data_IF_237957174351
#
_entry.id   IF_237957174351
#
_cell.length_a   1.000
_cell.length_b   1.000
_cell.length_c   1.000
_cell.angle_alpha   90.00
_cell.angle_beta   90.00
_cell.angle_gamma   90.00
#
_symmetry.space_group_name_H-M   'P 1'
#
loop_
_entity.id
_entity.type
_entity.pdbx_description
1 polymer ?
#
# COMPACT_ATOMS: atom_id res chain seq x y z
N UNK A 1 24.26 -16.22 10.43
CA UNK A 1 25.49 -16.46 10.01
C UNK A 1 24.98 -16.11 8.57
N UNK A 2 24.68 -17.57 7.92
CA UNK A 2 24.70 -17.84 6.73
C UNK A 2 23.17 -17.08 5.82
N UNK A 3 22.07 -16.41 6.39
CA UNK A 3 21.54 -15.32 5.19
C UNK A 3 22.02 -14.35 5.12
N UNK A 4 22.91 -13.78 6.16
CA UNK A 4 23.40 -12.69 5.94
C UNK A 4 24.71 -12.79 5.01
N UNK A 5 25.43 -13.05 4.93
CA UNK A 5 25.95 -14.19 3.88
C UNK A 5 25.81 -14.15 2.60
N UNK A 6 24.84 -14.76 2.00
CA UNK A 6 24.63 -15.44 1.24
C UNK A 6 23.69 -14.14 0.86
N UNK A 7 22.67 -13.17 1.68
CA UNK A 7 22.40 -12.03 1.16
C UNK A 7 23.38 -10.80 0.76
N UNK A 8 24.47 -10.57 1.78
CA UNK A 8 25.89 -9.49 0.72
C UNK A 8 26.13 -10.05 -0.47
N UNK A 9 26.29 -11.32 -0.56
CA UNK A 9 27.05 -12.09 -1.75
C UNK A 9 25.55 -11.64 -3.20
N UNK A 10 24.07 -12.11 -2.85
CA UNK A 10 23.64 -11.93 -3.73
C UNK A 10 22.89 -10.09 -4.38
N UNK A 11 23.69 -9.18 -3.11
CA UNK A 11 23.49 -7.57 -3.16
C UNK A 11 25.03 -7.21 -3.70
N UNK A 12 25.71 -7.90 -3.89
CA UNK A 12 27.12 -7.28 -4.28
C UNK A 12 26.66 -7.99 -5.67
N UNK A 13 26.38 -9.25 -6.27
CA UNK A 13 26.21 -9.45 -7.67
C UNK A 13 25.55 -8.50 -8.21
N UNK A 14 24.35 -8.11 -7.57
CA UNK A 14 23.50 -7.02 -8.11
C UNK A 14 23.83 -5.17 -7.91
N UNK A 15 25.30 -5.20 -7.66
CA UNK A 15 25.95 -3.85 -7.65
C UNK A 15 25.40 -2.91 -6.57
N UNK A 16 24.83 -3.53 -5.64
CA UNK A 16 23.52 -2.81 -4.44
C UNK A 16 24.25 -2.96 -3.18
N UNK A 17 25.72 -3.73 -2.75
CA UNK A 17 25.98 -4.00 -1.90
C UNK A 17 26.50 -2.75 -1.29
N UNK A 18 26.79 -1.74 -1.62
CA UNK A 18 27.40 -0.24 -1.01
C UNK A 18 25.96 0.71 0.09
N UNK A 19 24.68 0.12 0.07
CA UNK A 19 23.77 0.39 0.40
C UNK A 19 23.05 -1.04 1.05
N UNK A 20 23.65 -1.91 1.39
CA UNK A 20 23.26 -3.30 1.97
C UNK A 20 23.26 -3.01 3.46
N UNK A 21 22.12 -2.76 4.58
CA UNK A 21 22.42 -2.32 5.80
C UNK A 21 22.29 -4.02 6.50
N UNK A 22 21.64 -5.22 6.07
CA UNK A 22 21.46 -5.96 6.62
C UNK A 22 19.94 -6.84 5.76
N UNK A 23 18.95 -8.11 6.57
CA UNK A 23 18.14 -8.86 5.81
C UNK A 23 16.84 -8.62 6.89
N UNK A 24 15.76 -8.43 6.35
CA UNK A 24 14.20 -8.08 6.77
C UNK A 24 14.31 -9.85 6.36
N UNK A 25 13.99 -10.52 7.74
CA UNK A 25 12.90 -11.62 7.80
C UNK A 25 11.86 -11.35 8.31
N UNK A 26 11.03 -11.78 7.65
CA UNK A 26 9.37 -12.10 7.64
C UNK A 26 8.61 -13.04 6.95
N UNK A 27 7.59 -13.37 7.98
CA UNK A 27 7.04 -14.29 7.43
C UNK A 27 6.12 -14.44 5.69
N UNK A 28 5.93 -15.97 5.35
CA UNK A 28 5.38 -15.95 3.95
C UNK A 28 4.13 -15.94 4.43
N UNK A 29 3.94 -15.20 3.86
CA UNK A 29 1.97 -14.98 4.00
C UNK A 29 1.40 -15.99 2.49
N UNK A 30 0.04 -16.31 2.74
CA UNK A 30 -1.10 -16.96 1.65
C UNK A 30 -0.91 -16.33 0.96
N UNK A 31 -1.58 -16.59 -0.20
CA UNK A 31 -2.26 -15.64 -1.32
C UNK A 31 -3.58 -15.36 -0.69
N UNK A 32 -3.36 -13.39 -1.18
CA UNK A 32 -4.58 -12.98 -0.70
C UNK A 32 -5.55 -13.44 -1.74
N UNK A 33 -6.98 -13.16 -1.30
CA UNK A 33 -7.71 -12.55 -1.91
C UNK A 33 -7.66 -11.59 -3.17
N UNK A 34 -7.45 -10.69 -2.77
CA UNK A 34 -6.99 -9.00 -3.82
C UNK A 34 -5.26 -8.86 -3.02
N UNK A 35 -5.03 -8.06 -4.48
CA UNK A 35 -3.70 -7.26 -3.87
C UNK A 35 -4.37 -6.09 -4.25
N UNK A 36 -4.08 -4.86 -3.05
CA UNK A 36 -4.53 -3.73 -2.86
C UNK A 36 -3.07 -2.75 -3.08
N UNK A 37 -3.45 -1.53 -3.91
CA UNK A 37 -2.54 -0.45 -3.32
C UNK A 37 -3.25 0.39 -2.70
N UNK A 38 -2.36 1.05 -1.35
CA UNK A 38 -2.78 2.48 -0.91
C UNK A 38 -1.58 2.63 -0.90
N UNK A 39 -2.06 4.62 -1.04
CA UNK A 39 -0.96 5.23 -0.86
C UNK A 39 -1.41 6.92 -0.67
N UNK A 40 -0.66 7.55 -0.31
CA UNK A 40 -0.84 9.08 -0.07
C UNK A 40 0.62 9.73 -0.63
N UNK A 41 0.24 10.43 -1.29
CA UNK A 41 1.38 11.99 -2.01
C UNK A 41 0.68 12.84 -1.68
N UNK A 42 1.51 14.25 -1.21
CA UNK A 42 1.51 15.58 -1.23
C UNK A 42 1.33 16.17 -2.34
N UNK A 43 0.21 16.68 -3.00
CA UNK A 43 -0.02 17.73 -4.43
C UNK A 43 0.25 18.79 -3.94
N UNK A 44 0.85 19.62 -4.97
CA UNK A 44 0.98 21.05 -4.77
C UNK A 44 0.03 21.87 -4.31
N UNK A 45 -1.17 21.61 -5.12
CA UNK A 45 -2.55 22.55 -5.03
C UNK A 45 -3.34 21.94 -4.07
N UNK A 46 -3.47 20.88 -3.90
CA UNK A 46 -4.80 19.81 -2.89
C UNK A 46 -4.27 19.27 -1.72
N UNK A 47 -2.81 19.64 -1.39
CA UNK A 47 -2.35 19.02 -0.06
C UNK A 47 -2.09 17.28 -0.48
N UNK A 48 -1.83 16.54 0.99
CA UNK A 48 -2.21 15.11 0.94
C UNK A 48 -3.49 14.60 -0.10
N UNK A 49 -3.12 13.80 -0.72
CA UNK A 49 -3.94 13.23 -1.39
C UNK A 49 -4.11 11.33 -1.24
N UNK A 50 -4.99 10.85 -0.87
CA UNK A 50 -5.42 9.69 -0.65
C UNK A 50 -5.73 8.99 -1.90
N UNK A 51 -5.06 7.68 -2.38
CA UNK A 51 -5.03 6.82 -3.57
C UNK A 51 -5.55 5.32 -3.19
N UNK A 52 -6.45 4.60 -3.30
CA UNK A 52 -7.02 3.52 -3.19
C UNK A 52 -7.48 3.04 -4.80
N UNK A 53 -6.60 2.02 -4.68
CA UNK A 53 -6.82 1.27 -6.14
C UNK A 53 -6.50 -0.88 -5.52
N UNK A 54 -7.05 -1.47 -6.71
CA UNK A 54 -6.43 -2.93 -6.96
C UNK A 54 -5.14 -2.98 -7.30
N UNK A 55 -4.21 -3.68 -6.69
CA UNK A 55 -2.82 -3.71 -7.25
C UNK A 55 -2.61 -4.85 -8.54
N UNK A 56 -1.52 -5.34 -8.91
CA UNK A 56 -1.34 -5.82 -9.34
C UNK A 56 -1.03 -5.44 -11.05
N UNK A 57 -0.36 -6.05 -12.20
CA UNK A 57 0.39 -5.50 -13.12
C UNK A 57 -0.91 -4.95 -14.31
N UNK A 58 -2.07 -5.70 -14.13
CA UNK A 58 -3.61 -5.39 -15.34
C UNK A 58 -3.99 -4.53 -14.85
N UNK A 59 -3.85 -4.01 -13.44
CA UNK A 59 -4.68 -2.61 -12.57
C UNK A 59 -3.96 -1.40 -13.15
N UNK A 60 -2.33 -1.76 -13.52
CA UNK A 60 -1.59 0.17 -13.15
C UNK A 60 -1.99 0.02 -14.84
N UNK A 61 -2.33 -0.39 -15.59
CA UNK A 61 -2.33 -0.33 -16.93
C UNK A 61 -3.81 0.63 -16.86
N UNK A 62 -4.72 -0.34 -16.16
CA UNK A 62 -5.96 0.50 -16.34
C UNK A 62 -6.06 1.74 -15.66
N UNK A 63 -5.31 1.72 -14.87
CA UNK A 63 -5.61 3.42 -13.82
C UNK A 63 -6.57 3.44 -12.81
N UNK A 64 -7.25 2.06 -12.43
CA UNK A 64 -8.71 1.91 -11.63
C UNK A 64 -8.51 2.11 -10.43
N UNK A 65 -8.58 3.17 -9.97
CA UNK A 65 -8.15 4.26 -8.63
C UNK A 65 -9.55 5.43 -8.23
N UNK A 66 -9.45 5.07 -6.48
CA UNK A 66 -10.13 6.19 -6.25
C UNK A 66 -9.42 6.72 -5.50
N UNK A 67 -9.43 8.57 -5.49
CA UNK A 67 -9.00 9.72 -4.62
C UNK A 67 -9.63 10.26 -4.02
N UNK A 68 -8.81 10.64 -2.79
CA UNK A 68 -9.31 11.99 -1.86
C UNK A 68 -8.32 12.60 -1.30
N UNK A 69 -8.74 13.76 -1.11
CA UNK A 69 -8.22 14.90 -0.31
C UNK A 69 -8.41 14.74 1.12
N UNK A 70 -7.30 14.69 2.24
CA UNK A 70 -7.15 14.93 3.73
C UNK A 70 -7.73 15.94 4.16
N UNK A 71 -8.52 16.08 5.05
CA UNK A 71 -8.79 14.35 5.88
C UNK A 71 -9.58 13.77 5.59
N UNK A 72 -10.43 12.25 5.71
CA UNK A 72 -11.33 11.31 5.29
C UNK A 72 -11.68 11.30 6.16
N UNK A 73 -13.61 10.95 6.47
CA UNK A 73 -14.03 10.03 7.34
C UNK A 73 -14.18 8.41 6.31
N UNK A 74 -15.10 7.74 7.56
CA UNK A 74 -15.32 6.31 7.28
C UNK A 74 -15.74 6.39 6.20
N UNK A 75 -16.92 7.26 5.87
CA UNK A 75 -17.56 7.18 4.66
C UNK A 75 -17.19 7.57 3.59
N UNK A 76 -15.94 8.32 3.66
CA UNK A 76 -15.34 8.52 2.33
C UNK A 76 -14.70 7.28 1.99
N UNK A 77 -13.78 6.72 2.78
CA UNK A 77 -13.02 5.36 2.43
C UNK A 77 -14.59 4.46 2.18
N UNK A 78 -14.92 4.55 3.04
CA UNK A 78 -16.06 3.38 2.39
C UNK A 78 -16.39 3.57 0.57
N UNK A 79 -17.13 4.64 0.16
CA UNK A 79 -17.45 5.13 -1.32
C UNK A 79 -16.01 4.78 -1.76
N UNK A 80 -14.65 5.03 -1.54
CA UNK A 80 -13.34 4.52 -2.64
C UNK A 80 -13.84 3.56 -2.62
N UNK A 81 -14.33 2.55 -1.87
CA UNK A 81 -14.15 0.56 -2.36
C UNK A 81 -14.97 0.86 -3.09
N UNK A 82 -16.22 1.43 -3.65
CA UNK A 82 -17.36 1.43 -3.88
C UNK A 82 -17.12 1.67 -5.48
N UNK A 83 -16.05 2.60 -5.81
CA UNK A 83 -15.66 3.42 -6.52
C UNK A 83 -14.86 3.06 -7.78
N UNK A 84 -14.27 2.23 -7.59
CA UNK A 84 -12.87 1.49 -8.23
C UNK A 84 -13.88 0.70 -9.50
N UNK A 85 -13.93 0.64 -10.87
CA UNK A 85 -14.57 -0.21 -11.43
C UNK A 85 -14.28 -2.10 -11.27
N UNK A 86 -13.09 -2.43 -10.76
CA UNK A 86 -13.14 -3.31 -10.42
C UNK A 86 -13.61 -3.86 -8.35
N UNK A 87 -14.55 -3.10 -8.07
CA UNK A 87 -15.29 -3.31 -6.50
C UNK A 87 -15.82 -4.41 -6.70
N UNK A 88 -16.05 -5.07 -7.25
CA UNK A 88 -16.91 -6.84 -7.42
C UNK A 88 -16.06 -7.46 -7.06
N UNK A 89 -14.70 -7.51 -7.37
CA UNK A 89 -13.26 -8.52 -6.44
C UNK A 89 -13.70 -8.32 -5.43
N UNK A 90 -13.91 -7.50 -4.69
CA UNK A 90 -13.77 -7.33 -3.11
C UNK A 90 -15.18 -7.85 -2.45
N UNK A 91 -16.53 -7.73 -3.30
CA UNK A 91 -17.58 -8.34 -3.07
C UNK A 91 -17.68 -10.48 -2.69
N UNK A 92 -16.24 -10.49 -2.89
CA UNK A 92 -16.58 -11.93 -3.44
C UNK A 92 -16.58 -12.40 -4.97
N UNK A 93 -16.55 -13.49 -5.30
CA UNK A 93 -16.57 -13.84 -6.82
C UNK A 93 -16.29 -15.39 -6.88
N UNK A 94 -17.65 -16.07 -7.85
CA UNK A 94 -17.33 -17.55 -7.65
C UNK A 94 -17.43 -18.38 -6.52
N UNK A 95 -16.21 -18.86 -5.92
CA UNK A 95 -15.92 -19.76 -4.43
C UNK A 95 -15.29 -19.19 -3.90
N UNK A 96 -14.86 -17.74 -4.24
CA UNK A 96 -13.21 -16.43 -3.58
C UNK A 96 -14.32 -15.83 -2.51
N UNK A 97 -14.24 -15.67 -0.97
CA UNK A 97 -15.27 -15.30 -0.38
C UNK A 97 -14.71 -13.44 -0.55
N UNK A 98 -15.63 -13.44 0.28
CA UNK A 98 -15.27 -11.11 -0.09
C UNK A 98 -13.78 -11.08 0.82
N UNK A 99 -13.68 -9.63 1.05
CA UNK A 99 -12.53 -9.66 1.34
C UNK A 99 -13.12 -8.45 3.11
N UNK A 100 -12.52 -8.35 3.63
CA UNK A 100 -12.27 -7.78 5.11
C UNK A 100 -12.38 -6.40 4.48
N UNK A 101 -13.62 -5.82 4.11
CA UNK A 101 -13.38 -4.09 3.62
C UNK A 101 -13.15 -3.44 5.18
N UNK A 102 -13.95 -3.64 6.58
CA UNK A 102 -13.28 -3.02 7.31
C UNK A 102 -12.34 -2.56 7.54
N UNK A 103 -11.40 -4.05 7.06
CA UNK A 103 -9.76 -3.90 7.46
C UNK A 103 -9.52 -3.31 6.57
N UNK A 104 -9.89 -2.96 5.43
CA UNK A 104 -8.89 -2.47 4.75
C UNK A 104 -9.90 -0.39 4.86
N UNK A 105 -10.72 -0.41 4.84
CA UNK A 105 -11.02 1.13 5.52
C UNK A 105 -10.41 1.59 6.97
N UNK A 106 -10.26 0.80 8.10
CA UNK A 106 -9.12 0.79 8.64
C UNK A 106 -7.68 1.13 8.75
N UNK A 107 -7.13 0.63 8.19
CA UNK A 107 -5.94 1.16 7.20
C UNK A 107 -5.91 2.37 6.36
N UNK A 108 -6.94 2.79 5.79
CA UNK A 108 -6.84 3.97 4.98
C UNK A 108 -6.96 5.23 6.00
N UNK A 109 -7.42 5.04 6.85
CA UNK A 109 -8.09 5.77 8.07
C UNK A 109 -6.48 5.95 8.79
N UNK A 110 -5.93 4.65 8.91
CA UNK A 110 -5.05 4.81 9.81
C UNK A 110 -3.08 5.33 9.15
N UNK A 111 -3.55 5.56 7.49
CA UNK A 111 -2.54 5.81 6.87
C UNK A 111 -2.76 7.37 6.60
N UNK A 112 -4.09 7.68 6.48
CA UNK A 112 -4.60 9.07 6.29
C UNK A 112 -3.82 10.06 7.89
N UNK A 113 -4.38 9.43 9.05
CA UNK A 113 -3.78 9.91 10.44
C UNK A 113 -2.29 10.06 10.45
N UNK A 114 -1.75 8.79 10.31
CA UNK A 114 -0.50 9.19 9.97
C UNK A 114 0.29 9.82 9.20
N UNK A 115 -0.21 10.46 7.73
CA UNK A 115 0.34 11.03 6.95
C UNK A 115 -0.05 12.89 7.25
N UNK A 116 -0.56 12.75 8.20
CA UNK A 116 -1.20 14.31 8.79
C UNK A 116 -0.68 14.21 9.82
N UNK A 117 -0.18 13.18 10.70
CA UNK A 117 0.91 13.64 11.89
C UNK A 117 2.01 13.62 11.63
N UNK A 118 2.57 13.75 10.32
CA UNK A 118 4.01 13.34 9.82
C UNK A 118 4.33 14.27 8.50
N UNK A 119 4.63 15.89 8.63
CA UNK A 119 4.00 16.76 7.38
C UNK A 119 5.16 16.60 6.83
N UNK A 120 6.50 16.08 7.11
CA UNK A 120 7.64 15.52 6.38
C UNK A 120 7.65 14.81 5.48
N UNK A 121 6.63 13.62 5.48
CA UNK A 121 6.42 12.47 4.29
C UNK A 121 5.54 13.52 3.13
N UNK A 122 6.56 13.06 2.39
CA UNK A 122 6.05 13.63 0.51
C UNK A 122 4.52 12.57 0.28
N UNK A 123 5.30 11.50 0.13
CA UNK A 123 4.58 10.28 -0.05
C UNK A 123 4.99 8.67 0.78
N UNK A 124 3.88 8.47 0.89
CA UNK A 124 3.66 7.00 1.14
C UNK A 124 2.98 5.99 0.49
N UNK A 125 3.73 4.61 0.28
CA UNK A 125 2.77 4.18 -0.61
C UNK A 125 2.66 2.84 0.24
N UNK A 126 1.77 1.66 0.29
CA UNK A 126 1.79 0.18 0.44
C UNK A 126 1.10 -0.40 -0.70
N UNK A 127 1.97 -1.04 -1.17
CA UNK A 127 2.17 -1.68 -2.69
C UNK A 127 3.16 -3.62 -2.67
N UNK A 128 2.34 -4.50 -2.15
CA UNK A 128 1.06 -4.58 -2.11
C UNK A 128 0.46 -4.42 -1.10
N UNK A 129 -0.47 -4.23 -0.32
CA UNK A 129 -1.66 -5.04 0.68
C UNK A 129 -2.65 -6.02 0.03
N UNK A 130 -1.92 -6.89 1.31
CA UNK A 130 -2.60 -8.48 0.80
C UNK A 130 -3.99 -8.26 1.59
N UNK A 131 -5.04 -8.19 0.64
CA UNK A 131 -6.75 -8.52 1.01
C UNK A 131 -6.88 -9.56 1.74
N UNK A 132 -7.79 -10.24 2.95
CA UNK A 132 -8.50 -11.50 3.31
C UNK A 132 -9.33 -11.23 4.20
N UNK A 133 -10.30 -12.80 4.34
CA UNK A 133 -11.53 -12.13 4.72
C UNK A 133 -11.85 -11.67 6.27
N UNK A 134 -10.99 -11.82 6.80
CA UNK A 134 -10.53 -11.58 8.28
C UNK A 134 -9.35 -10.44 8.76
N UNK A 135 -8.75 -9.55 7.53
CA UNK A 135 -7.43 -8.40 8.16
C UNK A 135 -7.29 -8.64 6.49
N UNK A 136 -6.62 -7.02 6.55
CA UNK A 136 -5.57 -6.42 5.23
C UNK A 136 -4.03 -6.15 5.82
N UNK A 137 -3.14 -7.00 4.98
CA UNK A 137 -1.65 -6.24 5.60
C UNK A 137 -0.60 -5.85 4.57
N UNK A 138 -0.42 -4.56 4.87
CA UNK A 138 0.84 -3.83 4.48
C UNK A 138 2.07 -5.00 3.77
N UNK A 139 2.37 -5.52 2.82
CA UNK A 139 3.45 -6.43 2.35
C UNK A 139 4.47 -5.71 2.24
N UNK A 140 4.37 -4.71 1.58
CA UNK A 140 5.88 -3.80 1.23
C UNK A 140 5.64 -2.47 1.72
N UNK A 141 6.40 -1.76 2.06
CA UNK A 141 5.97 -0.01 2.62
C UNK A 141 6.57 0.83 1.82
N UNK A 142 6.65 1.55 0.84
CA UNK A 142 7.70 3.17 0.56
C UNK A 142 7.02 3.98 1.01
N UNK A 143 8.44 5.10 1.98
CA UNK A 143 8.30 6.33 2.06
C UNK A 143 9.08 7.30 1.20
N UNK A 144 8.78 8.37 1.31
CA UNK A 144 9.61 9.42 0.29
C UNK A 144 9.47 10.49 1.51
N UNK A 145 10.25 10.79 1.99
CA UNK A 145 10.28 12.25 3.11
C UNK A 145 10.64 13.88 2.13
N UNK A 146 9.97 14.94 2.74
CA UNK A 146 10.25 15.92 1.60
C UNK A 146 11.78 16.26 2.10
N UNK A 147 12.49 16.54 1.36
CA UNK A 147 14.24 17.17 1.30
C UNK A 147 13.80 18.64 2.36
N UNK A 148 14.57 18.70 3.12
CA UNK A 148 14.43 19.97 4.27
C UNK A 148 15.12 20.89 3.21
N UNK A 149 15.43 20.99 2.01
CA UNK A 149 15.69 22.28 0.87
C UNK A 149 14.83 22.74 0.20
N UNK A 150 13.62 21.74 -0.12
CA UNK A 150 12.54 22.64 -1.10
C UNK A 150 11.63 23.15 -0.25
#
# INVERSE_FOLDING_TARGET
HRIQESALVYATSRGIAHDFRGVLVAPMLSPPIAEIIVGIKRDEQFGPVLTFGLGGVAVEVLRDVALRVLPISREDALEMLEEIKAAALLGGWRSRPAVDRQALVDLMLALADCALANPDIAEIELNPVFAYPDKAVAVDVRVYLTNPAD
#
